data_IF_282167068561
#
_entry.id   IF_282167068561
#
_cell.length_a   1.000
_cell.length_b   1.000
_cell.length_c   1.000
_cell.angle_alpha   90.00
_cell.angle_beta   90.00
_cell.angle_gamma   90.00
#
_symmetry.space_group_name_H-M   'P 1'
#
loop_
_entity.id
_entity.type
_entity.pdbx_description
1 polymer ?
#
# COMPACT_ATOMS: atom_id res chain seq x y z
N UNK A 1 0.48 24.13 30.32
CA UNK A 1 2.19 23.69 29.58
C UNK A 1 1.82 24.72 28.41
N UNK A 2 2.50 26.03 28.06
CA UNK A 2 2.58 26.33 26.45
C UNK A 2 3.17 25.46 25.62
N UNK A 3 2.72 25.16 24.75
CA UNK A 3 3.88 24.61 23.83
C UNK A 3 4.96 25.68 23.16
N UNK A 4 5.52 25.12 22.41
CA UNK A 4 6.72 25.50 21.81
C UNK A 4 6.61 25.85 20.79
N UNK A 5 6.43 27.34 20.45
CA UNK A 5 6.79 27.76 18.84
C UNK A 5 7.95 28.13 18.13
N UNK A 6 9.07 27.17 18.15
CA UNK A 6 10.20 27.12 16.87
C UNK A 6 10.24 25.55 17.19
N UNK A 7 10.20 24.43 16.19
CA UNK A 7 10.26 23.73 15.45
C UNK A 7 11.50 23.58 14.88
N UNK A 8 11.93 22.15 14.39
CA UNK A 8 12.96 21.93 13.50
C UNK A 8 12.28 21.18 12.57
N UNK A 9 13.00 21.10 10.84
CA UNK A 9 12.37 20.70 9.63
C UNK A 9 11.66 19.35 10.14
N UNK A 10 12.83 18.49 10.71
CA UNK A 10 12.18 16.85 11.26
C UNK A 10 10.47 16.94 12.03
N UNK A 11 10.91 17.74 13.02
CA UNK A 11 9.76 17.84 14.15
C UNK A 11 8.31 18.30 12.95
N UNK A 12 8.76 19.31 11.78
CA UNK A 12 7.53 19.67 11.27
C UNK A 12 7.27 18.31 10.28
N UNK A 13 7.66 17.69 9.61
CA UNK A 13 7.80 16.71 9.03
C UNK A 13 6.77 16.10 9.61
N UNK A 14 7.20 15.57 10.70
CA UNK A 14 6.55 14.39 11.83
C UNK A 14 5.12 14.96 12.15
N UNK A 15 4.97 16.24 12.33
CA UNK A 15 3.57 17.13 13.04
C UNK A 15 3.06 16.70 11.89
N UNK A 16 3.51 16.82 10.94
CA UNK A 16 2.62 16.63 8.77
C UNK A 16 1.92 15.35 9.12
N UNK A 17 3.07 14.34 9.47
CA UNK A 17 2.48 12.88 8.78
C UNK A 17 1.66 12.72 9.99
N UNK A 18 1.47 12.92 11.17
CA UNK A 18 0.67 12.86 12.05
C UNK A 18 -0.92 13.64 12.15
N UNK A 19 -0.64 15.10 11.68
CA UNK A 19 -2.16 15.30 11.55
C UNK A 19 -2.80 14.38 10.21
N UNK A 20 -2.10 14.26 9.09
CA UNK A 20 -2.55 13.28 8.09
C UNK A 20 -3.28 12.10 8.57
N UNK A 21 -2.39 11.92 9.14
CA UNK A 21 -2.90 10.28 9.82
C UNK A 21 -4.14 10.07 10.99
N UNK A 22 -4.26 11.13 11.33
CA UNK A 22 -5.24 11.50 12.39
C UNK A 22 -7.01 11.72 11.51
N UNK A 23 -7.21 11.74 10.75
CA UNK A 23 -8.19 12.44 9.71
C UNK A 23 -8.55 10.87 9.41
N UNK A 24 -8.12 10.12 9.47
CA UNK A 24 -8.81 8.84 9.14
C UNK A 24 -8.95 7.55 10.48
N UNK A 25 -8.11 7.94 11.32
CA UNK A 25 -8.79 7.44 12.68
C UNK A 25 -9.21 6.85 13.54
N UNK A 26 -9.33 6.20 14.27
CA UNK A 26 -10.38 5.97 14.92
C UNK A 26 -9.84 6.59 16.55
N UNK A 27 -11.10 6.61 17.46
CA UNK A 27 -11.39 7.52 18.71
C UNK A 27 -9.78 7.40 19.18
N UNK A 28 -9.32 5.55 19.56
CA UNK A 28 -8.23 5.63 20.31
C UNK A 28 -6.98 5.83 19.80
N UNK A 29 -6.76 5.25 18.59
CA UNK A 29 -5.54 6.22 17.51
C UNK A 29 -5.23 7.42 17.05
N UNK A 30 -6.34 8.21 17.53
CA UNK A 30 -6.23 10.20 17.71
C UNK A 30 -6.37 10.55 19.05
N UNK A 31 -5.76 9.74 19.78
CA UNK A 31 -5.68 9.92 21.50
C UNK A 31 -4.27 9.52 21.61
N UNK A 32 -3.63 8.69 21.31
CA UNK A 32 -2.82 8.58 20.53
C UNK A 32 -1.50 8.99 19.47
N UNK A 33 -1.89 9.96 18.65
CA UNK A 33 -1.55 10.41 18.13
C UNK A 33 -1.54 12.22 18.41
N UNK A 34 -2.72 12.26 19.00
CA UNK A 34 -1.96 14.06 19.83
C UNK A 34 -1.24 13.55 21.16
N UNK A 35 -0.81 12.43 21.59
CA UNK A 35 -0.22 12.29 22.62
C UNK A 35 1.16 12.52 21.77
N UNK A 36 1.68 11.97 20.65
CA UNK A 36 2.75 12.05 19.74
C UNK A 36 2.80 13.24 19.50
N UNK A 37 1.60 14.78 18.72
CA UNK A 37 2.30 15.53 18.51
C UNK A 37 2.19 16.52 19.89
N UNK A 38 2.10 16.04 20.89
CA UNK A 38 2.41 17.31 22.50
C UNK A 38 3.35 16.65 22.66
N UNK A 39 4.23 15.25 22.68
CA UNK A 39 5.64 15.00 22.78
C UNK A 39 6.54 15.59 21.87
N UNK A 40 6.48 16.14 21.16
CA UNK A 40 6.55 16.81 19.89
C UNK A 40 6.73 18.82 20.27
N UNK A 41 5.79 19.23 21.30
CA UNK A 41 5.76 20.27 21.72
C UNK A 41 4.72 21.00 21.00
N UNK A 42 4.05 20.36 20.34
CA UNK A 42 2.63 21.11 19.67
C UNK A 42 1.55 20.87 20.19
N UNK A 43 1.21 22.27 20.82
CA UNK A 43 -0.26 22.39 21.39
C UNK A 43 -0.83 23.33 21.05
N UNK A 44 -2.10 22.51 21.22
CA UNK A 44 -3.50 23.68 20.22
C UNK A 44 -3.09 25.05 20.98
N UNK A 45 -3.31 25.92 20.36
CA UNK A 45 -3.39 27.67 20.98
C UNK A 45 -5.23 27.84 21.23
N UNK A 46 -5.39 28.90 21.72
CA UNK A 46 -7.11 28.82 22.28
C UNK A 46 -7.81 29.08 20.66
N UNK A 47 -7.26 29.03 19.69
CA UNK A 47 -8.58 29.14 18.37
C UNK A 47 -8.09 28.38 17.33
N UNK A 48 -7.71 27.49 17.59
CA UNK A 48 -7.51 26.05 16.62
C UNK A 48 -7.28 24.65 18.20
N UNK A 49 -8.13 23.81 18.65
CA UNK A 49 -7.92 22.64 18.79
C UNK A 49 -6.73 21.79 18.02
N UNK A 50 -5.85 21.22 18.65
CA UNK A 50 -5.18 19.93 18.17
C UNK A 50 -5.95 18.93 17.29
N UNK A 51 -7.46 18.86 18.09
CA UNK A 51 -8.47 17.96 17.56
C UNK A 51 -8.96 18.41 16.28
N UNK A 52 -8.78 19.24 15.74
CA UNK A 52 -9.78 20.03 14.43
C UNK A 52 -8.30 20.12 13.65
N UNK A 53 -7.00 20.27 13.77
CA UNK A 53 -6.07 20.78 12.93
C UNK A 53 -5.75 19.72 11.58
N UNK A 54 -5.91 20.89 10.57
CA UNK A 54 -5.85 20.33 9.49
C UNK A 54 -4.41 21.05 8.63
N UNK A 55 -3.66 20.36 7.67
CA UNK A 55 -2.57 20.45 7.24
C UNK A 55 -2.16 22.31 6.44
N UNK A 56 -3.74 22.51 6.54
CA UNK A 56 -3.87 23.88 6.19
C UNK A 56 -3.51 25.03 6.96
N UNK A 57 -4.07 24.70 8.55
CA UNK A 57 -3.78 25.77 9.89
C UNK A 57 -1.93 25.39 10.11
N UNK A 58 -1.68 23.83 10.11
CA UNK A 58 0.01 24.16 10.42
C UNK A 58 0.68 25.35 9.35
N UNK A 59 0.16 25.15 7.98
CA UNK A 59 0.66 26.06 7.03
C UNK A 59 0.58 27.40 7.39
N UNK A 60 -0.44 27.82 7.78
CA UNK A 60 -1.31 29.06 7.94
C UNK A 60 -0.44 29.32 8.89
N UNK A 61 0.03 28.98 10.14
CA UNK A 61 0.77 29.21 11.16
C UNK A 61 2.12 29.56 11.45
N UNK A 62 2.98 28.88 10.13
CA UNK A 62 4.21 28.88 9.59
C UNK A 62 4.55 29.97 8.95
N UNK A 63 3.19 30.25 7.89
CA UNK A 63 3.00 31.20 6.92
C UNK A 63 2.58 32.90 7.59
N UNK A 64 2.29 32.66 9.13
CA UNK A 64 2.21 33.84 10.04
C UNK A 64 3.31 34.00 10.86
N UNK A 65 4.16 33.07 10.77
CA UNK A 65 5.50 33.16 11.94
C UNK A 65 4.99 32.93 13.36
N UNK A 66 3.74 32.26 13.21
CA UNK A 66 3.56 31.63 15.08
C UNK A 66 4.16 30.75 15.12
N UNK A 67 5.08 30.32 14.07
CA UNK A 67 5.63 29.16 14.49
C UNK A 67 6.74 29.29 13.30
N UNK A 68 8.04 29.18 13.94
CA UNK A 68 9.04 29.53 13.45
C UNK A 68 9.95 27.60 13.12
N UNK A 69 10.17 27.47 12.06
CA UNK A 69 10.89 26.70 11.70
C UNK A 69 13.15 26.67 11.67
N UNK A 70 13.43 26.18 12.42
CA UNK A 70 14.88 25.99 12.31
C UNK A 70 15.54 25.26 11.22
N UNK A 71 16.58 25.62 10.74
CA UNK A 71 17.09 24.77 9.85
C UNK A 71 16.39 24.44 8.56
N UNK A 72 15.47 25.24 8.31
CA UNK A 72 14.66 25.41 7.51
C UNK A 72 15.47 26.63 5.95
N UNK A 73 16.15 25.92 5.01
CA UNK A 73 16.70 26.78 4.01
C UNK A 73 15.81 26.58 2.81
N UNK A 74 15.52 27.47 2.10
CA UNK A 74 14.37 27.67 0.93
C UNK A 74 13.99 27.03 0.22
N UNK A 75 15.29 25.70 -0.05
CA UNK A 75 15.10 24.50 -0.89
C UNK A 75 14.58 23.69 -0.05
N UNK A 76 14.81 23.36 1.15
CA UNK A 76 14.06 22.38 2.02
C UNK A 76 12.46 22.43 1.73
N UNK A 77 12.01 23.97 1.90
CA UNK A 77 10.69 24.44 1.46
C UNK A 77 9.93 23.38 0.25
N UNK A 78 10.86 24.06 -0.92
CA UNK A 78 10.76 23.59 -2.19
C UNK A 78 10.29 21.78 -2.44
N UNK A 79 11.26 21.46 -1.60
CA UNK A 79 11.50 19.78 -1.70
C UNK A 79 10.34 18.93 -0.79
N UNK A 80 10.32 19.64 0.40
CA UNK A 80 8.95 19.10 1.37
C UNK A 80 7.42 19.58 0.25
N UNK A 81 7.24 20.99 -0.34
CA UNK A 81 6.04 20.94 -0.89
C UNK A 81 6.19 20.07 -1.98
N UNK A 82 7.16 20.04 -2.83
CA UNK A 82 7.37 18.75 -4.28
C UNK A 82 6.80 17.12 -3.79
N UNK A 83 7.50 16.42 -2.48
CA UNK A 83 7.54 16.01 -1.96
C UNK A 83 5.38 15.35 -1.75
N UNK A 84 5.39 16.33 -0.93
CA UNK A 84 3.77 16.08 -0.88
C UNK A 84 2.69 16.58 -2.36
N UNK A 85 3.10 17.15 -2.50
CA UNK A 85 2.54 17.37 -4.12
C UNK A 85 2.48 15.83 -5.04
N UNK A 86 3.86 15.51 -4.84
CA UNK A 86 3.92 13.91 -5.60
C UNK A 86 2.92 12.76 -4.89
N UNK A 87 2.82 12.92 -3.19
CA UNK A 87 2.09 11.94 -2.96
C UNK A 87 0.81 12.87 -3.14
N UNK A 88 0.00 13.49 -2.99
CA UNK A 88 -1.18 13.82 -3.43
C UNK A 88 -1.96 13.54 -4.99
N UNK A 89 -0.27 13.85 -6.09
CA UNK A 89 -0.56 13.33 -7.20
C UNK A 89 -0.82 11.50 -7.32
N UNK A 90 -0.37 11.14 -6.64
CA UNK A 90 0.04 9.21 -6.20
C UNK A 90 -1.50 8.91 -6.05
N UNK A 91 -1.39 9.55 -4.68
CA UNK A 91 -3.39 9.29 -4.49
C UNK A 91 -4.29 9.53 -5.27
N UNK A 92 -4.71 10.62 -6.21
CA UNK A 92 -4.89 11.04 -7.35
C UNK A 92 -5.40 10.14 -8.00
N UNK A 93 -3.88 9.62 -8.54
CA UNK A 93 -4.26 8.65 -9.79
C UNK A 93 -4.07 7.23 -9.02
N UNK A 94 -4.26 6.74 -7.74
CA UNK A 94 -4.95 5.43 -7.24
C UNK A 94 -6.12 5.60 -7.27
N UNK A 95 -6.56 6.45 -6.77
CA UNK A 95 -8.45 6.80 -6.63
C UNK A 95 -8.97 7.10 -8.00
N UNK A 96 -8.38 7.23 -9.04
CA UNK A 96 -9.03 6.61 -10.58
C UNK A 96 -8.12 5.53 -11.22
N UNK A 97 -7.00 4.72 -10.46
CA UNK A 97 -7.23 3.77 -11.24
C UNK A 97 -8.24 2.83 -12.04
N UNK A 98 -7.69 2.15 -13.25
CA UNK A 98 -8.85 1.48 -13.75
C UNK A 98 -8.23 -0.32 -13.62
N UNK A 99 -8.44 -1.49 -13.52
CA UNK A 99 -8.14 -2.44 -13.07
C UNK A 99 -8.22 -3.44 -13.80
N UNK A 100 -8.97 -2.80 -15.58
CA UNK A 100 -9.43 -3.46 -16.38
C UNK A 100 -8.41 -3.79 -17.19
N UNK A 101 -7.57 -3.17 -17.69
CA UNK A 101 -6.13 -3.70 -18.43
C UNK A 101 -4.85 -3.17 -17.69
N UNK A 102 -3.73 -3.53 -18.89
CA UNK A 102 -2.07 -3.38 -18.41
C UNK A 102 -2.06 -1.99 -18.56
N UNK A 103 -2.39 -1.13 -19.43
CA UNK A 103 -2.09 -0.27 -19.91
C UNK A 103 -2.44 1.17 -19.17
N UNK A 104 -3.93 0.45 -18.93
CA UNK A 104 -4.26 1.70 -17.02
C UNK A 104 -3.33 1.56 -15.80
N UNK A 105 -3.02 -0.38 -15.66
CA UNK A 105 -2.20 -0.27 -14.85
C UNK A 105 -0.65 1.10 -15.01
N UNK A 106 0.09 0.34 -15.99
CA UNK A 106 0.88 1.40 -16.47
C UNK A 106 1.30 2.46 -16.28
N UNK A 107 -0.48 3.45 -16.99
CA UNK A 107 -0.57 4.43 -16.68
C UNK A 107 -0.40 5.00 -15.33
N UNK A 108 -0.95 4.18 -14.35
CA UNK A 108 -0.74 4.55 -12.78
C UNK A 108 0.39 4.27 -12.16
N UNK A 109 1.71 3.94 -12.85
CA UNK A 109 2.88 3.82 -12.38
C UNK A 109 3.50 2.30 -11.85
N UNK A 110 1.99 1.10 -12.71
CA UNK A 110 2.97 0.07 -12.56
C UNK A 110 4.14 -0.55 -13.40
N UNK A 111 4.89 -1.20 -12.77
CA UNK A 111 5.90 -1.87 -13.92
C UNK A 111 5.93 -3.08 -13.49
N UNK A 112 6.51 -4.10 -14.66
CA UNK A 112 6.94 -5.46 -14.56
C UNK A 112 6.05 -6.07 -15.58
N UNK A 113 4.97 -6.39 -15.39
CA UNK A 113 4.36 -7.45 -15.78
C UNK A 113 4.88 -9.08 -15.99
N UNK A 114 5.91 -9.12 -15.44
CA UNK A 114 6.63 -10.38 -16.10
C UNK A 114 5.72 -11.92 -15.69
N UNK A 115 5.97 -12.73 -15.93
CA UNK A 115 5.03 -14.06 -16.01
C UNK A 115 5.49 -14.83 -14.67
N UNK A 116 4.94 -15.55 -13.99
CA UNK A 116 5.10 -16.31 -12.75
C UNK A 116 6.14 -17.32 -13.18
N UNK A 117 6.09 -17.66 -14.72
CA UNK A 117 6.79 -19.01 -14.67
C UNK A 117 8.89 -18.21 -14.96
N UNK A 118 8.53 -17.02 -15.72
CA UNK A 118 9.96 -16.47 -15.89
C UNK A 118 10.52 -16.18 -14.57
N UNK A 119 9.80 -15.76 -13.66
CA UNK A 119 10.12 -15.37 -12.61
C UNK A 119 10.68 -16.69 -11.19
N UNK A 120 10.19 -17.83 -11.86
CA UNK A 120 10.39 -18.61 -11.27
C UNK A 120 12.00 -19.08 -11.23
N UNK A 121 12.13 -19.17 -12.47
CA UNK A 121 13.93 -18.93 -12.68
C UNK A 121 14.81 -17.60 -12.58
N UNK A 122 14.04 -16.44 -12.79
CA UNK A 122 15.28 -15.29 -12.50
C UNK A 122 14.19 -14.24 -12.16
N UNK A 123 14.48 -13.91 -10.32
CA UNK A 123 13.43 -12.82 -9.79
C UNK A 123 14.66 -11.74 -9.67
N UNK A 124 15.76 -11.13 -10.53
CA UNK A 124 16.63 -10.07 -10.50
C UNK A 124 16.05 -8.95 -11.27
N UNK A 125 15.05 -8.81 -11.93
CA UNK A 125 14.19 -7.80 -12.50
C UNK A 125 13.40 -7.39 -11.03
N UNK A 126 13.35 -7.57 -10.05
CA UNK A 126 12.22 -7.54 -8.97
C UNK A 126 12.88 -6.64 -7.83
N UNK A 127 12.82 -5.56 -7.57
CA UNK A 127 13.53 -4.42 -7.15
C UNK A 127 13.33 -4.75 -5.55
N UNK A 128 14.60 -4.13 -5.26
CA UNK A 128 15.02 -4.42 -3.48
C UNK A 128 15.04 -3.56 -2.55
N UNK A 129 13.25 -2.73 -3.07
CA UNK A 129 12.48 -1.61 -2.31
C UNK A 129 11.61 -1.97 -1.92
N UNK A 130 11.04 -1.20 -0.84
CA UNK A 130 9.56 -1.24 -0.27
C UNK A 130 8.54 -0.72 -1.57
N UNK A 131 7.22 -1.41 -1.54
CA UNK A 131 6.44 -1.32 -2.39
C UNK A 131 5.03 -1.65 -2.13
N UNK A 132 4.41 -1.86 -3.53
CA UNK A 132 2.97 -2.42 -3.84
C UNK A 132 3.19 -3.00 -4.98
N UNK A 133 2.80 -4.25 -4.88
CA UNK A 133 2.37 -5.73 -6.30
C UNK A 133 1.25 -6.07 -6.60
N UNK A 134 0.79 -6.41 -7.38
CA UNK A 134 -0.32 -6.88 -8.14
C UNK A 134 -0.40 -8.22 -8.81
N UNK A 135 -0.87 -9.25 -8.34
CA UNK A 135 -0.74 -10.46 -9.67
C UNK A 135 -1.95 -9.79 -10.83
N UNK A 136 -1.68 -10.19 -11.68
CA UNK A 136 -2.31 -9.82 -13.03
C UNK A 136 -2.98 -10.83 -13.85
N UNK A 137 -4.12 -11.07 -14.03
CA UNK A 137 -4.58 -12.32 -15.44
C UNK A 137 -4.90 -11.34 -16.53
N UNK A 138 -4.59 -12.17 -17.46
CA UNK A 138 -4.64 -11.03 -18.83
C UNK A 138 -5.21 -11.41 -19.95
N UNK A 139 -6.10 -13.15 -20.00
CA UNK A 139 -6.56 -13.87 -20.35
C UNK A 139 -8.28 -13.46 -20.13
N UNK A 140 -9.33 -13.37 -20.81
CA UNK A 140 -10.66 -13.43 -20.83
C UNK A 140 -11.43 -14.72 -20.77
N UNK A 141 -10.71 -15.11 -20.87
CA UNK A 141 -11.39 -17.22 -21.00
C UNK A 141 -12.00 -17.15 -19.30
N UNK A 142 -12.86 -17.66 -19.17
CA UNK A 142 -13.62 -18.36 -17.70
C UNK A 142 -12.45 -18.98 -16.78
N UNK A 143 -11.37 -18.46 -15.33
CA UNK A 143 -11.06 -19.21 -14.74
C UNK A 143 -11.61 -20.67 -14.72
N UNK A 144 -10.11 -21.76 -14.62
CA UNK A 144 -9.79 -23.60 -14.01
C UNK A 144 -9.90 -23.42 -12.80
N UNK A 145 -10.79 -23.44 -11.77
CA UNK A 145 -9.93 -24.01 -10.61
C UNK A 145 -9.88 -25.56 -10.43
N UNK A 146 -8.60 -25.28 -9.43
CA UNK A 146 -7.75 -26.89 -9.66
C UNK A 146 -8.66 -27.41 -8.02
N UNK A 147 -8.90 -28.62 -7.83
CA UNK A 147 -9.10 -29.36 -6.20
C UNK A 147 -7.89 -28.88 -5.77
N UNK A 148 -6.56 -29.03 -5.96
CA UNK A 148 -5.46 -29.09 -5.32
C UNK A 148 -4.59 -28.17 -6.28
N UNK A 149 -4.28 -27.26 -5.52
CA UNK A 149 -2.99 -26.21 -6.35
C UNK A 149 -1.79 -26.18 -5.96
N UNK A 150 -1.01 -25.81 -6.20
CA UNK A 150 0.68 -26.03 -6.18
C UNK A 150 1.04 -25.07 -5.01
N UNK A 151 0.17 -24.71 -4.11
CA UNK A 151 0.52 -23.75 -2.91
C UNK A 151 1.14 -24.68 -1.65
N UNK A 152 2.40 -23.87 -1.28
CA UNK A 152 2.65 -24.97 -0.36
C UNK A 152 2.46 -24.72 0.84
N UNK A 153 2.61 -26.31 2.07
CA UNK A 153 1.87 -26.67 3.49
C UNK A 153 2.94 -25.56 4.36
N UNK A 154 2.64 -24.73 4.90
CA UNK A 154 3.09 -23.81 6.21
C UNK A 154 2.42 -24.25 7.28
N UNK A 155 3.16 -24.68 8.55
CA UNK A 155 3.09 -25.00 9.83
C UNK A 155 1.40 -25.95 9.81
N UNK A 156 1.67 -26.61 8.77
CA UNK A 156 0.60 -28.24 8.43
C UNK A 156 -0.86 -27.54 8.36
N UNK A 157 -0.88 -26.42 7.68
CA UNK A 157 -1.87 -25.82 6.70
C UNK A 157 -2.43 -26.21 5.74
N UNK A 158 -2.99 -26.49 5.24
CA UNK A 158 -3.24 -26.71 3.44
C UNK A 158 -3.92 -25.33 3.07
N UNK A 159 -3.02 -24.97 1.92
CA UNK A 159 -3.09 -24.00 1.15
C UNK A 159 -4.58 -23.98 0.70
N UNK A 160 -5.07 -24.90 -0.04
CA UNK A 160 -6.51 -25.62 -0.78
C UNK A 160 -7.26 -24.85 0.02
N UNK A 161 -8.32 -24.26 -1.16
CA UNK A 161 -9.82 -24.29 -0.09
C UNK A 161 -10.90 -24.76 -1.51
N UNK A 162 -12.25 -25.17 -0.59
CA UNK A 162 -12.92 -25.84 -1.41
C UNK A 162 -13.69 -25.01 -2.83
N UNK A 163 -13.93 -25.58 -3.83
CA UNK A 163 -13.83 -25.43 -5.63
C UNK A 163 -15.13 -23.97 -5.45
N UNK A 164 -16.05 -24.06 -4.21
CA UNK A 164 -17.16 -23.10 -4.15
C UNK A 164 -16.83 -22.07 -3.51
N UNK A 165 -15.94 -22.13 -2.85
CA UNK A 165 -14.98 -20.54 -2.22
C UNK A 165 -14.48 -20.20 -3.16
N UNK A 166 -13.51 -20.72 -4.54
CA UNK A 166 -13.01 -19.90 -5.14
C UNK A 166 -14.25 -19.18 -6.01
N UNK A 167 -14.91 -20.09 -6.79
CA UNK A 167 -15.95 -19.29 -7.45
C UNK A 167 -16.97 -18.00 -6.71
N UNK A 168 -16.88 -17.91 -5.72
CA UNK A 168 -17.54 -17.71 -4.95
C UNK A 168 -16.73 -15.87 -4.79
N UNK A 169 -15.40 -16.16 -5.05
CA UNK A 169 -14.70 -15.13 -4.88
C UNK A 169 -14.13 -14.51 -5.99
N UNK A 170 -14.56 -14.95 -7.28
CA UNK A 170 -14.11 -14.32 -8.14
C UNK A 170 -14.65 -13.36 -8.75
N UNK A 171 -14.30 -12.21 -9.06
CA UNK A 171 -14.26 -10.78 -9.85
C UNK A 171 -14.26 -10.99 -11.17
N UNK A 172 -15.33 -10.35 -12.03
CA UNK A 172 -15.30 -10.71 -13.35
C UNK A 172 -14.36 -9.19 -13.66
N UNK A 173 -14.52 -9.06 -14.72
CA UNK A 173 -14.69 -7.44 -15.67
C UNK A 173 -13.06 -6.58 -15.09
N UNK A 174 -12.41 -7.59 -14.50
CA UNK A 174 -10.97 -6.97 -14.02
C UNK A 174 -9.56 -7.94 -14.51
N UNK A 175 -8.28 -7.03 -14.73
CA UNK A 175 -7.41 -7.46 -14.75
C UNK A 175 -6.74 -8.30 -13.36
N UNK A 176 -6.84 -7.44 -11.90
CA UNK A 176 -6.29 -7.74 -11.12
C UNK A 176 -7.14 -8.63 -9.98
N UNK A 177 -6.12 -9.60 -9.76
CA UNK A 177 -6.79 -10.79 -8.94
C UNK A 177 -6.10 -10.88 -7.67
N UNK A 178 -4.90 -10.08 -7.44
CA UNK A 178 -4.41 -10.06 -5.92
C UNK A 178 -3.84 -8.61 -5.63
N UNK A 179 -3.61 -7.83 -4.85
CA UNK A 179 -3.09 -6.98 -4.36
C UNK A 179 -2.16 -6.83 -3.18
N UNK A 180 -0.75 -6.66 -3.33
CA UNK A 180 -0.12 -6.75 -2.01
C UNK A 180 0.89 -5.45 -1.77
N UNK A 181 1.53 -5.94 -0.56
CA UNK A 181 2.94 -5.03 -0.52
C UNK A 181 3.93 -5.61 0.12
N UNK A 182 5.14 -4.75 0.09
CA UNK A 182 6.54 -5.19 0.51
C UNK A 182 6.68 -3.92 1.74
N UNK A 183 7.44 -4.32 2.86
CA UNK A 183 7.78 -3.23 3.49
C UNK A 183 6.97 -2.24 4.27
N UNK A 184 7.40 -1.36 4.84
CA UNK A 184 6.54 0.07 6.20
C UNK A 184 7.48 -0.25 6.84
N UNK A 185 6.97 0.15 8.01
CA UNK A 185 7.68 1.16 9.02
C UNK A 185 7.84 0.12 10.52
N UNK A 186 7.24 -0.85 9.97
CA UNK A 186 7.48 -1.86 11.02
C UNK A 186 8.24 -3.10 10.03
N UNK A 187 8.07 -3.30 9.05
CA UNK A 187 8.88 -4.41 8.20
C UNK A 187 10.06 -4.11 6.96
N UNK A 188 11.26 -4.94 6.90
CA UNK A 188 12.47 -4.40 5.92
C UNK A 188 12.00 -5.14 5.10
N UNK A 189 10.87 -5.49 4.90
CA UNK A 189 10.90 -6.61 3.50
C UNK A 189 10.68 -5.74 2.83
N UNK A 190 11.13 -6.45 1.04
CA UNK A 190 11.38 -5.44 0.10
C UNK A 190 10.88 -6.05 -1.15
N UNK A 191 10.46 -5.63 -2.46
CA UNK A 191 9.53 -6.07 -3.04
C UNK A 191 9.96 -7.63 -3.96
N UNK A 192 11.36 -7.74 -3.71
CA UNK A 192 12.06 -8.86 -4.40
C UNK A 192 12.41 -9.91 -3.04
N UNK A 193 11.95 -9.93 -1.65
CA UNK A 193 12.13 -10.23 -0.87
C UNK A 193 10.98 -11.75 -0.71
N UNK A 194 9.96 -10.19 -0.62
CA UNK A 194 8.39 -10.39 -0.79
C UNK A 194 8.00 -11.65 -1.45
N UNK A 195 7.98 -11.03 -2.63
CA UNK A 195 7.67 -11.79 -3.87
C UNK A 195 8.16 -13.19 -3.96
N UNK A 196 9.74 -13.12 -4.05
CA UNK A 196 10.38 -14.25 -3.94
C UNK A 196 9.59 -15.24 -2.88
N UNK A 197 9.23 -15.16 -2.12
CA UNK A 197 8.66 -15.97 -0.99
C UNK A 197 7.19 -16.41 -1.21
N UNK A 198 6.54 -15.43 -1.81
CA UNK A 198 5.57 -15.46 -2.64
C UNK A 198 5.42 -17.04 -3.98
N UNK A 199 6.70 -16.65 -4.66
CA UNK A 199 7.30 -17.61 -5.87
C UNK A 199 7.44 -18.78 -4.80
N UNK A 200 7.81 -18.69 -3.84
CA UNK A 200 8.49 -20.03 -3.36
C UNK A 200 6.95 -21.18 -2.73
N UNK A 201 6.02 -20.04 -2.14
CA UNK A 201 5.29 -20.66 -1.84
C UNK A 201 4.56 -21.01 -3.10
N UNK A 202 4.16 -20.34 -4.57
CA UNK A 202 3.71 -21.31 -5.48
C UNK A 202 4.27 -22.41 -5.92
N UNK A 203 5.18 -22.75 -5.61
CA UNK A 203 5.95 -24.04 -6.00
C UNK A 203 6.02 -24.66 -4.98
N UNK A 204 5.11 -25.00 -3.69
CA UNK A 204 5.01 -25.86 -3.15
C UNK A 204 5.98 -25.48 -1.81
N UNK A 205 6.70 -25.18 -1.49
CA UNK A 205 8.16 -24.54 -0.71
C UNK A 205 6.91 -23.95 0.55
N UNK A 206 7.49 -24.91 1.82
CA UNK A 206 7.20 -24.82 3.06
C UNK A 206 7.33 -23.25 3.62
N UNK A 207 6.80 -22.09 3.10
CA UNK A 207 7.46 -20.48 3.24
C UNK A 207 6.13 -20.14 4.06
N UNK A 208 6.18 -19.04 4.59
CA UNK A 208 5.22 -17.86 5.25
C UNK A 208 4.02 -17.06 4.49
N UNK A 209 3.60 -17.47 3.31
CA UNK A 209 3.17 -16.46 2.27
C UNK A 209 1.46 -17.08 2.25
N UNK A 210 0.30 -17.15 2.83
CA UNK A 210 -0.82 -17.84 2.85
C UNK A 210 -1.75 -16.13 2.34
N UNK A 211 -1.66 -15.29 2.59
CA UNK A 211 -2.16 -13.96 1.63
C UNK A 211 -1.55 -14.41 0.32
N UNK A 212 -2.97 -14.59 -0.37
CA UNK A 212 -3.25 -14.73 -2.14
C UNK A 212 -2.95 -15.77 -2.21
N UNK A 213 -2.93 -16.81 -1.54
CA UNK A 213 -3.22 -18.38 -1.65
C UNK A 213 -3.96 -18.65 -2.91
N UNK A 214 -5.27 -18.32 -2.95
CA UNK A 214 -6.25 -18.74 -4.21
C UNK A 214 -5.42 -18.35 -5.65
N UNK A 215 -4.85 -17.86 -6.05
CA UNK A 215 -3.96 -17.67 -7.41
C UNK A 215 -3.46 -19.28 -7.45
N UNK A 216 -3.03 -19.76 -6.47
CA UNK A 216 -2.13 -21.30 -6.81
C UNK A 216 -3.00 -22.58 -6.98
N UNK A 217 -4.94 -22.12 -7.04
CA UNK A 217 -5.99 -22.85 -7.46
C UNK A 217 -5.76 -22.88 -9.12
N UNK A 218 -5.43 -21.74 -9.42
CA UNK A 218 -5.96 -21.64 -11.04
C UNK A 218 -5.05 -22.26 -11.66
N UNK A 219 -5.59 -23.19 -12.94
CA UNK A 219 -4.84 -23.38 -13.65
C UNK A 219 -3.82 -22.86 -14.49
N UNK A 220 -3.80 -21.81 -14.36
CA UNK A 220 -3.27 -21.01 -15.64
C UNK A 220 -2.53 -19.95 -14.78
N UNK A 221 -2.26 -20.38 -13.11
CA UNK A 221 -1.14 -20.10 -12.16
C UNK A 221 0.33 -19.19 -12.68
N UNK A 222 0.61 -20.57 -13.65
CA UNK A 222 1.72 -19.98 -14.07
C UNK A 222 2.49 -19.11 -15.41
N UNK A 223 1.16 -18.46 -15.82
CA UNK A 223 1.20 -17.58 -17.05
C UNK A 223 0.10 -16.25 -16.25
N UNK A 224 0.12 -16.00 -15.03
CA UNK A 224 0.05 -15.07 -14.32
C UNK A 224 1.00 -13.95 -14.31
N UNK A 225 0.95 -12.23 -14.08
CA UNK A 225 1.89 -11.59 -14.53
C UNK A 225 1.78 -10.91 -13.14
N UNK A 226 3.41 -10.96 -12.17
CA UNK A 226 3.44 -9.96 -11.44
C UNK A 226 3.90 -8.46 -12.07
N UNK A 227 3.47 -7.59 -11.19
CA UNK A 227 3.33 -6.22 -11.25
C UNK A 227 3.78 -5.25 -10.55
N UNK A 228 4.34 -4.64 -10.17
CA UNK A 228 4.94 -3.95 -8.87
C UNK A 228 4.97 -1.92 -9.18
N UNK A 229 4.89 -1.33 -7.96
CA UNK A 229 5.39 0.20 -7.97
C UNK A 229 6.14 0.40 -6.83
N UNK A 230 7.88 0.61 -6.69
CA UNK A 230 8.37 0.82 -5.88
C UNK A 230 8.33 2.45 -5.00
N UNK A 231 8.16 2.56 -3.73
CA UNK A 231 7.46 3.30 -2.58
C UNK A 231 8.53 3.73 -1.80
N UNK A 232 10.37 4.34 -2.10
CA UNK A 232 11.28 4.27 -1.36
C UNK A 232 10.49 5.52 -0.68
N UNK A 233 9.87 6.44 -0.60
CA UNK A 233 9.42 7.45 0.01
C UNK A 233 8.18 7.54 1.22
N UNK A 234 7.35 6.65 0.22
CA UNK A 234 5.90 6.52 1.13
C UNK A 234 5.91 5.03 1.46
N UNK A 235 4.96 5.34 2.79
CA UNK A 235 4.26 4.07 3.25
C UNK A 235 3.61 2.69 2.33
N UNK A 236 3.62 1.72 2.29
CA UNK A 236 3.40 0.81 1.10
C UNK A 236 1.88 0.47 1.79
N UNK A 237 1.74 0.63 3.00
CA UNK A 237 0.36 0.08 3.67
C UNK A 237 -0.26 1.14 3.24
N UNK A 238 0.11 2.51 3.36
CA UNK A 238 -1.13 3.24 2.80
C UNK A 238 -1.71 3.07 1.10
N UNK A 239 -0.20 3.35 0.29
CA UNK A 239 -0.72 2.73 -0.75
C UNK A 239 -1.84 1.34 -0.97
N UNK A 240 -1.28 0.22 0.01
CA UNK A 240 -1.98 -0.65 -0.45
C UNK A 240 -3.92 -1.23 -0.43
N UNK A 241 -3.98 -0.16 1.15
CA UNK A 241 -5.13 0.07 1.57
C UNK A 241 -6.04 0.86 0.36
N UNK A 242 -5.49 1.96 -0.24
CA UNK A 242 -6.01 2.70 -1.21
C UNK A 242 -6.54 2.09 -2.51
N UNK A 243 -5.69 1.40 -3.23
CA UNK A 243 -5.93 0.13 -3.93
C UNK A 243 -6.95 -0.55 -3.87
N UNK A 244 -6.69 -1.30 -2.82
CA UNK A 244 -8.29 -2.08 -2.04
C UNK A 244 -9.57 -1.58 -2.05
N UNK A 245 -9.56 -0.28 -1.48
CA UNK A 245 -10.31 0.37 -1.27
C UNK A 245 -11.14 0.49 -2.48
N UNK A 246 -10.54 1.24 -3.64
CA UNK A 246 -10.41 1.86 -5.18
C UNK A 246 -11.27 0.57 -5.42
N UNK A 247 -10.65 -0.49 -5.52
CA UNK A 247 -11.18 -1.86 -6.43
C UNK A 247 -12.34 -2.53 -6.00
N UNK A 248 -12.11 -2.26 -4.23
CA UNK A 248 -14.24 -2.48 -3.57
C UNK A 248 -15.24 -1.54 -4.10
N UNK A 249 -14.72 -0.15 -4.37
CA UNK A 249 -15.74 1.25 -4.44
C UNK A 249 -15.83 0.41 -6.60
N UNK A 250 -14.83 0.17 -6.88
CA UNK A 250 -15.55 -0.06 -8.60
C UNK A 250 -15.95 -1.55 -9.20
N UNK A 251 -16.04 -2.67 -7.82
CA UNK A 251 -16.39 -4.05 -7.93
C UNK A 251 -17.35 -4.49 -6.27
N UNK A 252 -18.43 -3.48 -6.75
CA UNK A 252 -19.21 -3.43 -5.88
C UNK A 252 -19.19 -4.23 -3.93
N UNK A 253 -18.17 -3.44 -3.62
CA UNK A 253 -17.52 -3.71 -2.48
C UNK A 253 -16.60 -5.32 -2.62
N UNK A 254 -17.14 -5.90 -3.52
CA UNK A 254 -15.81 -6.50 -3.63
C UNK A 254 -14.44 -6.75 -3.58
N UNK A 255 -13.10 -7.72 -2.84
CA UNK A 255 -12.11 -7.50 -3.11
C UNK A 255 -11.58 -8.04 -4.66
N UNK A 256 -9.97 -8.20 -4.60
CA UNK A 256 -9.66 -8.70 -5.54
C UNK A 256 -9.86 -9.98 -5.08
N UNK A 257 -9.93 -10.84 -6.16
CA UNK A 257 -10.10 -12.73 -5.62
C UNK A 257 -9.38 -13.00 -4.71
N UNK A 258 -8.42 -12.95 -4.75
CA UNK A 258 -7.19 -13.81 -3.89
C UNK A 258 -6.74 -12.44 -2.01
N UNK A 259 -7.44 -11.77 -2.22
CA UNK A 259 -7.18 -11.14 -0.74
C UNK A 259 -8.01 -11.23 -0.11
N UNK A 260 -8.01 -11.87 1.09
CA UNK A 260 -8.18 -12.82 2.02
C UNK A 260 -8.66 -11.92 3.29
N UNK A 261 -8.21 -10.34 3.30
CA UNK A 261 -8.12 -9.93 4.42
C UNK A 261 -7.95 -8.15 3.99
N UNK A 262 -8.72 -7.25 4.08
CA UNK A 262 -8.10 -5.66 3.82
C UNK A 262 -6.83 -5.71 4.45
#
# INVERSE_FOLDING_TARGET
MKGKNTFTTEEISELRKLIMKRQNASCDEQKRIRNKMRAIGFYGKDDWGILDCQLSDLDALIKREQIRVVGMLPDTLKICLKTQMEHVMKNSIIRGIDFKTIENLQQAGFVGFIPIADLWEDCSAIPRTKGVYMVVRTTTVAPEFLKQGSGGFFQDKDPNVPLDILRANWVNDTCVIYIGKAGGVSSSATLHSRLKQYLQFGQGKAVGHRGGRYIWQLKDAADLLFCWMSLPSDDPIDIEINLIRTFKERYNGMRPFANLKD
#
